data_IF_865223731340
#
_entry.id   IF_865223731340
#
_cell.length_a   1.000
_cell.length_b   1.000
_cell.length_c   1.000
_cell.angle_alpha   90.00
_cell.angle_beta   90.00
_cell.angle_gamma   90.00
#
_symmetry.space_group_name_H-M   'P 1'
#
loop_
_entity.id
_entity.type
_entity.pdbx_description
1 polymer ?
#
# COMPACT_ATOMS: atom_id res chain seq x y z
N UNK A 1 -13.40 23.73 -2.85
CA UNK A 1 -12.44 22.67 -1.66
C UNK A 1 -13.11 21.77 -1.53
N UNK A 2 -12.54 20.50 -2.11
CA UNK A 2 -13.20 19.24 -1.78
C UNK A 2 -12.99 19.34 -0.57
N UNK A 3 -13.75 18.91 0.75
CA UNK A 3 -13.73 18.67 1.96
C UNK A 3 -14.89 17.16 1.94
N UNK A 4 -14.07 15.76 2.35
CA UNK A 4 -15.06 15.08 2.49
C UNK A 4 -14.76 14.85 4.24
N UNK A 5 -15.90 15.50 4.86
CA UNK A 5 -16.38 15.38 5.94
C UNK A 5 -16.60 13.82 6.73
N UNK A 6 -15.78 12.97 6.24
CA UNK A 6 -16.26 11.83 7.37
C UNK A 6 -15.58 11.80 8.90
N UNK A 7 -16.66 11.77 9.83
CA UNK A 7 -16.55 11.36 11.16
C UNK A 7 -14.94 10.50 11.10
N UNK A 8 -13.82 11.05 11.19
CA UNK A 8 -13.29 10.21 12.04
C UNK A 8 -13.07 10.18 13.00
N UNK A 9 -12.91 8.61 13.85
CA UNK A 9 -12.78 7.85 14.90
C UNK A 9 -11.15 7.39 15.35
N UNK A 10 -10.79 8.93 15.68
CA UNK A 10 -9.10 8.57 15.95
C UNK A 10 -8.86 7.44 17.04
N UNK A 11 -9.60 7.19 18.24
CA UNK A 11 -9.42 6.49 19.01
C UNK A 11 -9.43 4.89 18.64
N UNK A 12 -10.79 4.67 17.81
CA UNK A 12 -10.79 3.52 17.06
C UNK A 12 -10.22 3.10 16.32
N UNK A 13 -9.34 4.06 15.72
CA UNK A 13 -8.24 3.69 14.66
C UNK A 13 -6.76 2.87 15.12
N UNK A 14 -7.10 3.70 16.80
CA UNK A 14 -5.65 3.75 17.71
C UNK A 14 -6.04 1.90 18.33
N UNK A 15 -7.21 1.84 18.60
CA UNK A 15 -7.62 0.88 19.27
C UNK A 15 -7.62 -0.23 18.37
N UNK A 16 -8.25 -0.48 16.93
CA UNK A 16 -8.24 -0.98 15.91
C UNK A 16 -6.69 -1.50 15.39
N UNK A 17 -5.45 -0.76 15.42
CA UNK A 17 -4.08 -0.84 15.28
C UNK A 17 -3.23 -1.80 16.55
N UNK A 18 -3.58 -1.26 17.39
CA UNK A 18 -3.11 -1.76 18.65
C UNK A 18 -3.12 -3.02 18.74
N UNK A 19 -4.85 -3.68 18.72
CA UNK A 19 -5.44 -4.91 18.79
C UNK A 19 -5.95 -6.03 17.82
N UNK A 20 -4.40 -5.35 16.45
CA UNK A 20 -4.96 -6.29 15.12
C UNK A 20 -4.00 -7.23 15.33
N UNK A 21 -4.48 -8.52 15.17
CA UNK A 21 -2.84 -9.64 15.20
C UNK A 21 -3.67 -10.07 13.78
N UNK A 22 -2.22 -10.89 13.54
CA UNK A 22 -1.92 -11.62 12.44
C UNK A 22 -2.78 -12.94 12.29
N UNK A 23 -3.22 -13.40 11.48
CA UNK A 23 -3.42 -15.06 11.33
C UNK A 23 -2.38 -15.84 10.33
N UNK A 24 -2.23 -17.34 10.44
CA UNK A 24 -1.24 -17.49 9.66
C UNK A 24 -1.66 -17.21 7.90
N UNK A 25 -2.64 -17.37 7.45
CA UNK A 25 -2.48 -16.91 6.39
C UNK A 25 -2.78 -15.32 5.39
N UNK A 26 -2.82 -14.68 6.81
CA UNK A 26 -2.29 -12.51 6.78
C UNK A 26 -3.72 -12.45 6.50
N UNK A 27 -4.49 -12.91 6.95
CA UNK A 27 -5.83 -12.32 7.57
C UNK A 27 -5.34 -12.15 8.98
N UNK A 28 -6.27 -10.74 9.11
CA UNK A 28 -6.54 -9.50 10.45
C UNK A 28 -7.65 -10.61 11.36
N UNK A 29 -7.37 -10.46 12.71
CA UNK A 29 -8.00 -10.94 13.27
C UNK A 29 -7.85 -9.66 14.66
N UNK A 30 -9.32 -9.06 14.77
CA UNK A 30 -9.27 -7.63 15.33
C UNK A 30 -10.32 -8.24 16.92
N UNK A 31 -9.78 -7.88 18.25
CA UNK A 31 -10.50 -7.65 19.08
C UNK A 31 -10.68 -6.59 19.78
N UNK A 32 -12.51 -5.99 19.46
CA UNK A 32 -12.40 -4.92 19.98
C UNK A 32 -13.65 -5.01 21.16
N UNK A 33 -13.19 -4.50 22.64
CA UNK A 33 -14.81 -4.75 23.24
C UNK A 33 -14.57 -5.90 23.98
N UNK A 34 -14.18 -6.92 24.04
CA UNK A 34 -14.13 -8.89 24.14
C UNK A 34 -15.11 -9.40 22.52
N UNK A 35 -15.16 -8.88 21.59
CA UNK A 35 -15.61 -9.18 20.02
C UNK A 35 -14.69 -9.46 19.79
N UNK A 36 -14.40 -10.60 18.95
CA UNK A 36 -13.45 -11.06 18.00
C UNK A 36 -14.23 -10.61 16.17
N UNK A 37 -13.31 -10.31 15.39
CA UNK A 37 -14.01 -9.91 13.94
C UNK A 37 -12.42 -10.27 13.60
N UNK A 38 -13.02 -11.08 12.39
CA UNK A 38 -11.89 -11.12 11.34
C UNK A 38 -12.07 -10.36 9.84
N UNK A 39 -11.00 -10.01 9.42
CA UNK A 39 -10.88 -9.40 8.83
C UNK A 39 -10.09 -9.87 7.30
N UNK A 40 -10.84 -10.12 6.49
CA UNK A 40 -10.12 -11.05 4.96
C UNK A 40 -10.02 -10.09 4.22
N UNK A 41 -9.33 -10.58 3.05
CA UNK A 41 -8.92 -9.80 1.93
C UNK A 41 -10.89 -9.45 1.21
N UNK A 42 -11.50 -10.51 0.94
CA UNK A 42 -13.04 -10.48 0.64
C UNK A 42 -13.66 -9.92 1.29
N UNK A 43 -13.71 -9.88 2.62
CA UNK A 43 -14.46 -8.77 3.30
C UNK A 43 -13.78 -7.36 3.11
N UNK A 44 -12.68 -6.74 2.90
CA UNK A 44 -12.14 -6.06 2.80
C UNK A 44 -12.52 -5.31 0.78
N UNK A 45 -12.50 -6.38 0.09
CA UNK A 45 -12.76 -6.03 -0.99
C UNK A 45 -14.20 -6.01 -1.14
N UNK A 46 -14.95 -6.27 -0.64
CA UNK A 46 -16.61 -6.17 -0.12
C UNK A 46 -17.09 -4.50 0.44
N UNK A 47 -16.52 -4.67 1.51
CA UNK A 47 -16.86 -3.16 1.98
C UNK A 47 -16.26 -1.99 0.84
N UNK A 48 -14.84 -1.93 0.09
CA UNK A 48 -14.71 -1.13 -0.71
C UNK A 48 -15.21 -1.19 -1.85
N UNK A 49 -16.26 -1.62 -1.97
CA UNK A 49 -16.76 -2.27 -3.27
C UNK A 49 -15.78 -2.09 -4.70
N UNK A 50 -14.44 -2.72 -4.45
CA UNK A 50 -13.65 -3.19 -5.69
C UNK A 50 -13.50 -4.56 -5.63
N UNK A 51 -12.88 -5.56 -6.97
CA UNK A 51 -12.96 -6.28 -7.07
C UNK A 51 -11.25 -6.93 -6.28
N UNK A 52 -11.68 -8.46 -5.86
CA UNK A 52 -10.48 -8.81 -5.17
C UNK A 52 -10.25 -9.85 -6.70
N UNK A 53 -9.14 -9.11 -7.46
CA UNK A 53 -8.90 -9.98 -8.54
C UNK A 53 -7.10 -9.63 -8.92
N UNK A 54 -6.95 -10.00 -9.99
CA UNK A 54 -5.37 -9.71 -10.53
C UNK A 54 -4.43 -10.15 -9.77
N UNK A 55 -2.89 -9.52 -9.87
CA UNK A 55 -1.66 -10.34 -9.42
C UNK A 55 -1.87 -9.91 -8.22
N UNK A 56 -0.67 -10.42 -6.78
CA UNK A 56 -0.82 -10.65 -5.30
C UNK A 56 0.65 -10.38 -4.92
N UNK A 57 1.71 -10.36 -5.23
CA UNK A 57 2.82 -10.15 -4.86
C UNK A 57 3.30 -9.43 -3.86
N UNK A 58 4.03 -9.56 -3.25
CA UNK A 58 4.36 -8.72 -1.89
C UNK A 58 5.64 -8.72 -1.65
N UNK A 59 6.57 -7.72 -1.64
CA UNK A 59 8.13 -8.03 -0.86
C UNK A 59 7.67 -6.44 0.65
N UNK A 60 8.21 -6.42 1.36
CA UNK A 60 8.33 -5.78 2.14
C UNK A 60 9.93 -4.93 2.21
N UNK A 61 10.87 -5.72 1.62
CA UNK A 61 11.81 -4.94 1.29
C UNK A 61 12.66 -4.95 0.29
N UNK A 62 11.96 -5.47 -0.67
CA UNK A 62 12.40 -5.69 -2.18
C UNK A 62 11.52 -5.68 -2.77
N UNK A 63 11.94 -6.23 -4.20
CA UNK A 63 11.27 -6.15 -5.40
C UNK A 63 10.33 -7.69 -5.32
N UNK A 64 9.01 -7.46 -5.79
CA UNK A 64 7.81 -8.23 -5.22
C UNK A 64 8.68 -9.29 -6.55
N UNK A 65 8.41 -10.77 -6.62
CA UNK A 65 8.62 -11.58 -7.79
C UNK A 65 6.85 -11.88 -7.96
N UNK A 66 7.06 -11.85 -9.35
CA UNK A 66 5.98 -12.34 -10.28
C UNK A 66 5.84 -12.10 -11.94
N UNK A 67 5.73 -13.40 -12.84
CA UNK A 67 5.87 -13.43 -13.88
C UNK A 67 5.41 -12.73 -14.89
N UNK A 68 5.02 -11.63 -14.08
CA UNK A 68 3.85 -10.55 -15.17
C UNK A 68 4.55 -9.27 -15.27
N UNK A 69 6.13 -9.33 -14.07
CA UNK A 69 6.34 -8.10 -13.56
C UNK A 69 7.93 -8.37 -13.74
N UNK A 70 8.41 -6.50 -15.06
CA UNK A 70 9.76 -6.85 -14.61
C UNK A 70 10.02 -5.45 -14.34
N UNK A 71 11.31 -5.76 -13.39
CA UNK A 71 12.02 -4.40 -12.59
C UNK A 71 12.43 -3.09 -13.54
N UNK A 72 12.93 -3.84 -14.45
CA UNK A 72 13.66 -2.86 -15.06
C UNK A 72 13.03 -2.02 -16.29
N UNK A 73 12.25 -2.61 -16.99
CA UNK A 73 10.89 -2.30 -17.89
C UNK A 73 9.86 -1.19 -16.86
N UNK A 74 9.66 -1.37 -15.41
CA UNK A 74 9.14 -0.89 -14.28
C UNK A 74 10.06 0.59 -14.19
N UNK A 75 11.39 0.58 -14.18
CA UNK A 75 12.18 1.94 -14.13
C UNK A 75 12.29 2.51 -15.03
N UNK A 76 12.55 1.75 -16.33
CA UNK A 76 12.32 3.10 -17.34
C UNK A 76 10.86 3.25 -17.82
N UNK A 77 10.40 3.12 -17.30
CA UNK A 77 8.79 3.56 -17.76
C UNK A 77 8.49 4.78 -16.59
N UNK A 78 8.80 4.16 -15.37
CA UNK A 78 8.63 5.70 -14.30
C UNK A 78 9.61 6.42 -14.36
N UNK A 79 10.72 6.57 -14.70
CA UNK A 79 12.20 7.54 -14.43
C UNK A 79 12.79 7.54 -16.00
N UNK A 80 12.51 7.03 -16.77
CA UNK A 80 13.24 7.19 -17.99
C UNK A 80 14.00 6.07 -18.99
N UNK A 81 13.94 5.72 -20.39
CA UNK A 81 14.11 4.49 -20.64
C UNK A 81 15.88 4.08 -20.50
N UNK A 82 17.39 5.74 -20.09
CA UNK A 82 18.60 5.02 -19.58
C UNK A 82 18.31 4.78 -18.34
N UNK A 83 17.52 4.92 -17.19
CA UNK A 83 17.46 4.72 -16.34
C UNK A 83 17.87 3.01 -15.46
N UNK A 84 18.48 3.01 -14.87
CA UNK A 84 19.02 1.68 -14.40
C UNK A 84 18.36 1.65 -12.71
N UNK A 85 18.11 0.01 -12.82
CA UNK A 85 17.56 -0.21 -11.67
C UNK A 85 18.65 -0.02 -10.29
N UNK A 86 18.34 1.38 -9.15
CA UNK A 86 19.09 1.82 -8.19
C UNK A 86 18.47 1.21 -6.84
N UNK A 87 19.04 0.86 -5.63
CA UNK A 87 18.45 0.57 -4.22
C UNK A 87 17.28 1.58 -4.21
N UNK A 88 17.78 2.89 -4.54
CA UNK A 88 16.96 3.96 -3.88
C UNK A 88 16.29 4.92 -4.89
N UNK A 89 15.02 4.81 -5.03
CA UNK A 89 14.31 5.82 -6.22
C UNK A 89 13.95 7.01 -5.82
N UNK A 90 13.64 7.94 -6.08
CA UNK A 90 13.50 9.42 -5.74
C UNK A 90 12.32 9.57 -6.19
N UNK A 91 10.99 10.71 -5.78
CA UNK A 91 9.63 11.40 -6.35
C UNK A 91 10.07 12.55 -6.71
N UNK A 92 11.34 13.11 -6.83
CA UNK A 92 11.63 14.65 -7.74
C UNK A 92 12.59 13.89 -9.13
N UNK A 93 12.57 12.48 -9.50
CA UNK A 93 12.71 12.03 -10.51
C UNK A 93 12.20 11.64 -11.30
N UNK A 94 10.65 11.75 -10.65
CA UNK A 94 9.09 11.19 -11.62
C UNK A 94 8.41 12.23 -12.74
N UNK A 95 8.04 12.08 -13.84
CA UNK A 95 7.54 13.21 -14.09
C UNK A 95 6.22 14.12 -13.44
N UNK A 96 5.60 14.79 -13.94
CA UNK A 96 4.55 16.04 -13.35
C UNK A 96 2.97 14.66 -12.79
N UNK A 97 3.02 13.99 -14.07
CA UNK A 97 2.00 12.76 -14.00
C UNK A 97 2.20 11.48 -13.42
N UNK A 98 3.46 10.94 -12.90
CA UNK A 98 3.69 10.02 -11.99
C UNK A 98 3.92 10.62 -10.66
N UNK A 99 3.97 11.43 -10.89
CA UNK A 99 4.45 12.51 -9.03
C UNK A 99 3.05 12.02 -8.43
N UNK A 100 1.89 12.59 -9.21
CA UNK A 100 0.89 12.68 -9.10
C UNK A 100 0.05 11.39 -8.39
N UNK A 101 0.44 10.41 -9.42
CA UNK A 101 -0.27 8.87 -9.32
C UNK A 101 1.02 8.61 -7.64
N UNK A 102 1.92 8.72 -7.79
CA UNK A 102 2.79 8.31 -6.32
C UNK A 102 2.21 8.66 -5.31
N UNK A 103 1.52 10.11 -5.21
CA UNK A 103 0.95 10.67 -4.37
C UNK A 103 -0.59 9.89 -3.82
N UNK A 104 -0.99 9.24 -5.12
CA UNK A 104 -2.09 8.79 -4.70
C UNK A 104 -2.25 7.88 -4.41
N UNK A 105 -0.87 6.87 -4.58
CA UNK A 105 -1.04 5.23 -4.27
C UNK A 105 -0.23 5.55 -2.89
N UNK A 106 0.45 6.64 -2.40
CA UNK A 106 1.32 6.74 -0.54
C UNK A 106 0.37 7.14 -0.04
N UNK A 107 -0.70 7.20 -0.47
CA UNK A 107 -1.74 8.29 0.54
C UNK A 107 -3.21 7.63 0.81
N UNK A 108 -3.47 6.56 -0.25
CA UNK A 108 -4.88 5.61 -0.56
C UNK A 108 -4.00 4.15 -0.03
N UNK A 109 -3.56 3.78 -1.02
CA UNK A 109 -3.05 2.28 -1.25
C UNK A 109 -2.17 1.68 -0.13
N UNK A 110 -0.94 2.63 0.09
CA UNK A 110 0.67 2.41 0.48
C UNK A 110 0.53 3.73 1.38
N UNK A 111 -0.08 3.65 2.47
CA UNK A 111 -0.48 5.17 3.15
C UNK A 111 1.48 4.87 4.02
N UNK A 112 2.42 6.21 3.74
CA UNK A 112 2.85 6.16 4.48
C UNK A 112 3.23 7.58 6.00
N UNK A 113 3.52 7.44 6.97
CA UNK A 113 4.19 8.32 7.58
C UNK A 113 5.49 9.24 7.60
N UNK A 114 5.51 10.56 7.21
CA UNK A 114 6.97 11.00 6.71
C UNK A 114 7.50 11.55 5.25
N UNK A 115 8.12 11.05 4.90
CA UNK A 115 9.07 11.33 3.50
C UNK A 115 8.30 10.97 2.52
N UNK A 116 7.82 12.16 1.46
CA UNK A 116 7.19 11.51 0.10
C UNK A 116 8.32 11.17 -0.85
N UNK A 117 9.65 11.70 -0.40
CA UNK A 117 10.96 11.54 -1.35
C UNK A 117 11.40 10.55 -1.97
N UNK A 118 11.32 9.29 -1.36
CA UNK A 118 11.35 7.87 -1.98
C UNK A 118 10.57 7.24 -2.71
N UNK A 119 10.24 6.80 -3.19
CA UNK A 119 9.90 6.08 -4.25
C UNK A 119 10.23 4.17 -3.68
N UNK A 120 9.50 3.81 -2.69
CA UNK A 120 9.16 2.33 -2.43
C UNK A 120 9.30 1.19 -3.85
N UNK A 121 9.71 0.13 -3.70
CA UNK A 121 9.70 -1.12 -4.94
C UNK A 121 7.89 -1.61 -4.86
N UNK A 122 7.33 -1.62 -3.18
CA UNK A 122 5.89 -1.39 -3.65
C UNK A 122 5.06 -1.02 -4.33
N UNK A 123 5.60 0.67 -4.11
CA UNK A 123 5.41 2.12 -4.65
C UNK A 123 4.69 2.19 -6.11
N UNK A 124 6.40 1.79 -6.73
CA UNK A 124 6.96 1.55 -8.19
C UNK A 124 6.07 0.77 -8.82
N UNK A 125 6.12 -0.65 -8.05
CA UNK A 125 5.17 -1.79 -8.73
C UNK A 125 3.81 -1.77 -8.79
N UNK A 126 3.12 -1.13 -7.69
CA UNK A 126 2.02 -1.08 -7.76
C UNK A 126 1.12 0.50 -8.78
N UNK A 127 2.17 1.37 -9.04
CA UNK A 127 1.89 2.59 -9.85
C UNK A 127 2.47 1.49 -11.72
N UNK A 128 3.12 1.09 -11.98
CA UNK A 128 3.31 0.18 -13.05
C UNK A 128 2.34 -0.34 -13.47
N UNK A 129 1.47 -0.92 -12.22
CA UNK A 129 0.63 -1.89 -12.88
C UNK A 129 -0.77 -1.58 -13.45
N UNK A 130 -0.96 0.11 -12.71
CA UNK A 130 -1.99 0.95 -12.65
C UNK A 130 -1.71 1.71 -14.56
N UNK A 131 -0.03 2.45 -14.76
CA UNK A 131 -0.04 2.50 -15.89
C UNK A 131 -0.53 1.64 -17.19
N UNK A 132 -0.02 0.50 -16.70
CA UNK A 132 -0.01 -0.54 -17.74
C UNK A 132 -1.29 -1.53 -17.74
N UNK A 133 -2.21 -0.70 -17.00
CA UNK A 133 -3.65 -1.53 -16.95
C UNK A 133 -3.48 -3.15 -16.69
N UNK A 134 -2.50 -3.57 -15.54
CA UNK A 134 -2.63 -4.73 -15.63
C UNK A 134 -3.41 -4.77 -14.53
N UNK A 135 -3.84 -6.01 -13.73
CA UNK A 135 -4.68 -6.03 -12.88
C UNK A 135 -3.56 -6.34 -11.64
N UNK A 136 -3.88 -5.47 -10.74
CA UNK A 136 -3.78 -6.06 -8.86
C UNK A 136 -4.13 -6.00 -7.96
N UNK A 137 -4.27 -6.99 -6.89
CA UNK A 137 -5.31 -7.41 -6.20
C UNK A 137 -5.04 -6.33 -5.08
N UNK A 138 -5.65 -5.02 -5.28
CA UNK A 138 -5.75 -3.62 -3.75
C UNK A 138 -5.93 -3.81 -2.40
N UNK A 139 -7.30 -4.65 -2.61
CA UNK A 139 -7.36 -4.87 -1.05
C UNK A 139 -6.17 -6.03 0.02
N UNK A 140 -5.37 -6.87 -1.50
CA UNK A 140 -4.21 -7.77 -0.38
C UNK A 140 -3.03 -6.45 -0.37
N UNK A 141 -2.77 -5.49 -1.10
CA UNK A 141 -2.09 -4.59 -1.21
C UNK A 141 -2.35 -3.66 0.03
N UNK A 142 -3.20 -3.23 0.32
CA UNK A 142 -3.16 -2.77 1.58
C UNK A 142 -3.77 -3.62 3.03
N UNK A 143 -4.29 -4.54 3.27
CA UNK A 143 -3.71 -5.22 4.29
C UNK A 143 -2.12 -5.87 4.68
N UNK A 144 -1.54 -6.37 3.64
CA UNK A 144 -0.39 -6.58 3.91
C UNK A 144 0.54 -4.88 3.93
N UNK A 145 0.04 -4.57 3.52
CA UNK A 145 0.80 -2.52 3.74
C UNK A 145 0.66 -2.25 5.55
N UNK A 146 -0.76 -2.96 6.27
CA UNK A 146 -0.80 -2.55 7.49
C UNK A 146 -0.45 -3.47 8.16
N UNK A 147 -0.20 -4.79 7.95
CA UNK A 147 0.68 -5.94 8.51
C UNK A 147 2.09 -5.14 8.50
N UNK A 148 2.38 -4.71 7.40
CA UNK A 148 4.05 -4.67 7.16
C UNK A 148 4.30 -3.47 7.95
N UNK A 149 3.15 -2.07 8.60
CA UNK A 149 3.58 -1.13 9.11
C UNK A 149 3.74 -1.37 10.58
N UNK A 150 2.12 -2.15 10.99
CA UNK A 150 1.87 -2.72 12.17
C UNK A 150 3.77 -3.52 12.96
N UNK A 151 4.14 -4.39 12.39
CA UNK A 151 5.30 -5.36 12.67
C UNK A 151 6.47 -3.88 12.42
N UNK A 152 6.79 -2.73 12.40
CA UNK A 152 7.28 -1.66 12.74
C UNK A 152 7.52 -1.19 14.18
N UNK A 153 8.45 -1.54 15.15
CA UNK A 153 8.53 -1.23 16.34
C UNK A 153 8.50 0.10 16.52
N UNK A 154 8.42 1.27 15.84
CA UNK A 154 8.44 2.54 16.04
C UNK A 154 7.69 3.06 14.99
N UNK A 155 6.81 2.52 14.29
CA UNK A 155 5.96 3.37 13.23
C UNK A 155 5.04 4.22 13.75
N UNK A 156 5.12 5.24 13.14
CA UNK A 156 4.26 6.52 13.27
C UNK A 156 3.12 6.01 12.22
N UNK A 157 1.76 5.74 13.00
CA UNK A 157 0.92 5.62 11.81
C UNK A 157 0.45 7.19 11.43
N UNK A 158 0.74 7.20 9.86
CA UNK A 158 0.28 7.76 8.83
C UNK A 158 -1.16 9.37 9.54
N UNK A 159 -1.74 8.70 10.49
CA UNK A 159 -3.19 9.10 11.33
C UNK A 159 -2.83 9.92 12.58
N UNK A 160 -1.59 10.00 12.87
CA UNK A 160 -1.16 10.41 14.09
C UNK A 160 -0.85 12.46 13.61
N UNK A 161 -2.20 13.15 14.03
CA UNK A 161 -1.97 14.99 14.04
C UNK A 161 -1.43 14.90 15.60
#
# INVERSE_FOLDING_TARGET
LFSINLPSYPELIKEFYVKMLVNFDGDLELKVKNKNFDLNFDILASILEIPYDGTRPWNQRGWPVNDNFNREECVRLLFGENTQVVQKMYSRNLSLHYGFLHRAVTTHILPKAGGFDEVTHMEAFTMFHIITGRKICVPQLIMKHMLAIHDRENARLAYSN
#
